data_IF_496628504954
#
_entry.id   IF_496628504954
#
_cell.length_a   1.000
_cell.length_b   1.000
_cell.length_c   1.000
_cell.angle_alpha   90.00
_cell.angle_beta   90.00
_cell.angle_gamma   90.00
#
_symmetry.space_group_name_H-M   'P 1'
#
loop_
_entity.id
_entity.type
_entity.pdbx_description
1 polymer ?
#
# COMPACT_ATOMS: atom_id res chain seq x y z
N UNK A 1 5.19 1.52 -9.41
CA UNK A 1 3.97 2.10 -9.43
C UNK A 1 3.43 3.63 -9.79
N UNK A 2 2.45 3.96 -10.46
CA UNK A 2 2.65 4.67 -11.19
C UNK A 2 2.35 6.40 -9.76
N UNK A 3 1.76 6.06 -8.59
CA UNK A 3 2.07 6.88 -7.87
C UNK A 3 3.26 6.75 -6.89
N UNK A 4 4.46 6.62 -7.22
CA UNK A 4 5.66 6.51 -6.31
C UNK A 4 6.17 7.86 -5.50
N UNK A 5 5.66 8.81 -6.00
CA UNK A 5 6.39 10.22 -5.65
C UNK A 5 5.53 10.40 -4.17
N UNK A 6 3.89 10.64 -4.67
CA UNK A 6 3.39 10.79 -3.01
C UNK A 6 2.90 9.22 -2.49
N UNK A 7 3.10 8.05 -2.58
CA UNK A 7 3.52 7.14 -1.67
C UNK A 7 5.01 7.39 -0.88
N UNK A 8 6.12 8.22 -1.33
CA UNK A 8 7.23 8.71 -0.13
C UNK A 8 6.80 9.51 0.24
N UNK A 9 5.79 11.06 0.33
CA UNK A 9 5.55 11.51 0.58
C UNK A 9 5.28 11.27 1.87
N UNK A 10 3.73 10.56 1.58
CA UNK A 10 3.21 9.69 2.74
C UNK A 10 4.26 9.09 3.49
N UNK A 11 5.08 8.31 3.22
CA UNK A 11 6.13 7.87 4.27
C UNK A 11 6.98 8.60 5.02
N UNK A 12 6.95 9.43 4.52
CA UNK A 12 7.83 10.70 5.36
C UNK A 12 6.50 11.26 6.58
N UNK A 13 5.69 11.75 6.19
CA UNK A 13 4.34 12.39 6.96
C UNK A 13 4.07 11.32 7.93
N UNK A 14 4.45 9.80 7.23
CA UNK A 14 4.00 8.86 8.18
C UNK A 14 4.96 8.58 9.85
N UNK A 15 5.61 8.62 9.31
CA UNK A 15 7.24 8.70 9.80
C UNK A 15 7.13 10.27 10.88
N UNK A 16 6.94 11.24 10.48
CA UNK A 16 6.61 12.42 11.13
C UNK A 16 5.72 12.46 12.45
N UNK A 17 4.67 11.97 12.09
CA UNK A 17 3.94 11.29 13.18
C UNK A 17 3.03 9.91 13.26
N UNK A 18 4.43 9.65 13.97
CA UNK A 18 4.19 8.21 14.35
C UNK A 18 3.26 7.48 13.95
N UNK A 19 3.09 7.58 13.11
CA UNK A 19 2.13 6.70 12.30
C UNK A 19 2.77 5.36 11.86
N UNK A 20 1.96 4.20 11.87
CA UNK A 20 2.55 2.71 11.32
C UNK A 20 1.45 2.52 9.83
N UNK A 21 2.23 1.79 8.89
CA UNK A 21 1.55 1.55 8.08
C UNK A 21 1.43 0.18 8.09
N UNK A 22 0.10 -0.29 7.85
CA UNK A 22 -0.29 -1.84 7.58
C UNK A 22 -1.12 -2.18 6.32
N UNK A 23 -0.63 -3.12 6.15
CA UNK A 23 -1.58 -4.00 4.43
C UNK A 23 -2.62 -4.60 4.51
N UNK A 24 -3.88 -3.80 4.15
CA UNK A 24 -4.89 -4.55 4.53
C UNK A 24 -5.70 -4.88 3.46
N UNK A 25 -5.00 -4.92 2.09
CA UNK A 25 -5.37 -5.78 0.42
C UNK A 25 -4.49 -5.36 0.03
N UNK A 26 -3.89 -6.79 -0.92
CA UNK A 26 -3.48 -7.00 -2.00
C UNK A 26 -3.62 -7.75 -3.00
N UNK A 27 -4.18 -7.56 -4.41
CA UNK A 27 -4.72 -8.02 -4.90
C UNK A 27 -3.84 -7.54 -6.72
N UNK A 28 -4.65 -8.76 -7.67
CA UNK A 28 -3.66 -8.43 -9.29
C UNK A 28 -4.64 -8.53 -10.37
N UNK A 29 -4.75 -7.94 -11.42
CA UNK A 29 -5.82 -7.70 -12.45
C UNK A 29 -5.62 -9.45 -12.86
N UNK A 30 -4.24 -10.00 -12.70
CA UNK A 30 -4.96 -11.41 -12.82
C UNK A 30 -5.95 -12.79 -12.15
N UNK A 31 -6.12 -12.05 -11.13
CA UNK A 31 -7.23 -12.87 -10.27
C UNK A 31 -8.44 -13.23 -10.83
N UNK A 32 -8.65 -12.41 -11.56
CA UNK A 32 -10.04 -12.54 -12.45
C UNK A 32 -9.95 -13.02 -14.27
N UNK A 33 -8.49 -12.98 -14.60
CA UNK A 33 -8.67 -13.27 -16.13
C UNK A 33 -7.82 -14.54 -16.46
N UNK A 34 -7.21 -15.65 -15.70
CA UNK A 34 -6.55 -16.33 -15.69
C UNK A 34 -5.56 -15.84 -16.33
N UNK A 35 -5.67 -15.26 -17.47
CA UNK A 35 -3.71 -14.85 -17.73
C UNK A 35 -2.92 -14.12 -16.80
N UNK A 36 -2.12 -14.50 -16.56
CA UNK A 36 -0.80 -13.74 -15.09
C UNK A 36 0.38 -13.89 -16.19
N UNK A 37 0.77 -13.44 -17.10
CA UNK A 37 1.99 -12.65 -18.07
C UNK A 37 2.12 -11.64 -17.86
N UNK A 38 1.09 -11.12 -17.68
CA UNK A 38 1.04 -9.40 -17.54
C UNK A 38 0.09 -8.72 -16.79
N UNK A 39 -0.03 -8.61 -15.35
CA UNK A 39 -0.96 -7.47 -14.31
C UNK A 39 -0.62 -6.77 -14.00
N UNK A 40 -1.62 -5.78 -13.80
CA UNK A 40 -1.67 -4.76 -12.46
C UNK A 40 -1.55 -4.87 -10.95
N UNK A 41 -1.02 -4.59 -10.41
CA UNK A 41 -1.22 -5.25 -8.87
C UNK A 41 -1.88 -3.51 -8.46
N UNK A 42 -2.94 -4.26 -7.08
CA UNK A 42 -3.07 -3.57 -6.41
C UNK A 42 -3.11 -3.44 -4.96
N UNK A 43 -2.86 -2.64 -4.14
CA UNK A 43 -2.68 -2.50 -2.99
C UNK A 43 -3.14 -1.45 -2.08
N UNK A 44 -3.94 -1.91 -0.85
CA UNK A 44 -4.60 -1.09 -0.06
C UNK A 44 -3.79 -1.23 1.26
N UNK A 45 -3.59 0.05 2.15
CA UNK A 45 -2.60 0.57 3.33
C UNK A 45 -3.07 1.64 4.00
N UNK A 46 -3.60 0.70 5.21
CA UNK A 46 -3.69 1.69 6.61
C UNK A 46 -2.46 2.59 7.42
N UNK A 47 -2.59 3.53 7.69
CA UNK A 47 -1.75 4.45 8.88
C UNK A 47 -2.77 5.11 9.83
N UNK A 48 -2.23 4.29 11.12
CA UNK A 48 -2.67 4.65 12.16
C UNK A 48 -1.90 4.58 13.46
N UNK A 49 -1.62 5.76 14.36
CA UNK A 49 -0.78 5.53 15.28
C UNK A 49 -0.52 3.98 16.20
N UNK A 50 0.63 3.57 16.23
CA UNK A 50 1.11 2.59 16.91
C UNK A 50 -0.05 2.37 18.35
N UNK A 51 -1.01 1.36 18.39
CA UNK A 51 -1.88 1.70 19.57
C UNK A 51 -0.69 0.39 20.63
N UNK A 52 -0.30 1.37 21.22
CA UNK A 52 1.07 0.48 22.24
C UNK A 52 0.82 -0.63 23.05
N UNK A 53 1.20 -1.45 23.71
CA UNK A 53 0.70 -2.83 24.44
C UNK A 53 -0.08 -2.70 25.19
#
# INVERSE_FOLDING_TARGET
ACGAAPLHGLLLAAADHDLRGTLLDLRTSGDTAGDRSRVVGYGAFGFAPQDGP
#
